data_IF_025819182044
#
_entry.id   IF_025819182044
#
_cell.length_a   1.000
_cell.length_b   1.000
_cell.length_c   1.000
_cell.angle_alpha   90.00
_cell.angle_beta   90.00
_cell.angle_gamma   90.00
#
_symmetry.space_group_name_H-M   'P 1'
#
loop_
_entity.id
_entity.type
_entity.pdbx_description
1 polymer ?
#
# COMPACT_ATOMS: atom_id res chain seq x y z
N UNK A 1 40.61 27.91 36.29
CA UNK A 1 40.88 27.76 37.43
C UNK A 1 39.47 28.60 37.92
N UNK A 2 38.43 27.61 38.95
CA UNK A 2 36.94 28.45 39.29
C UNK A 2 35.30 27.79 39.01
N UNK A 3 35.42 26.69 39.38
CA UNK A 3 34.39 26.75 39.64
C UNK A 3 32.75 26.45 39.00
N UNK A 4 32.15 26.06 38.80
CA UNK A 4 31.41 24.83 39.24
C UNK A 4 30.75 24.64 40.73
N UNK A 5 29.19 25.41 40.17
CA UNK A 5 28.26 25.16 41.16
C UNK A 5 26.77 25.94 40.68
N UNK A 6 26.06 24.97 39.57
CA UNK A 6 25.15 25.40 39.79
C UNK A 6 24.10 24.17 39.60
N UNK A 7 23.48 23.03 40.12
CA UNK A 7 22.81 22.28 40.63
C UNK A 7 21.45 22.51 39.83
N UNK A 8 20.43 21.18 38.98
CA UNK A 8 19.13 20.99 39.07
C UNK A 8 18.47 21.56 39.62
N UNK A 9 17.39 22.55 38.96
CA UNK A 9 16.16 22.71 39.00
C UNK A 9 15.70 23.21 37.61
N UNK A 10 15.01 22.34 37.07
CA UNK A 10 14.17 21.64 36.38
C UNK A 10 13.32 20.29 35.93
N UNK A 11 13.22 19.52 36.96
CA UNK A 11 13.09 18.13 36.91
C UNK A 11 11.61 17.67 38.02
N UNK A 12 10.55 18.84 38.17
CA UNK A 12 9.66 18.25 39.08
C UNK A 12 8.40 19.35 38.56
N UNK A 13 7.57 19.18 37.55
CA UNK A 13 6.24 19.76 37.50
C UNK A 13 5.53 18.70 37.19
N UNK A 14 5.51 17.52 37.49
CA UNK A 14 4.37 16.33 37.90
C UNK A 14 3.88 16.44 38.92
N UNK A 15 2.56 16.00 39.85
CA UNK A 15 1.96 16.15 41.60
C UNK A 15 2.06 17.33 41.60
N UNK A 16 0.89 18.26 41.56
CA UNK A 16 -0.06 18.25 43.12
C UNK A 16 -1.14 19.29 42.59
N UNK A 17 -2.40 18.72 42.22
CA UNK A 17 -3.45 19.69 42.86
C UNK A 17 -4.65 18.53 43.19
N UNK A 18 -5.60 18.91 44.09
CA UNK A 18 -6.14 17.58 44.61
C UNK A 18 -7.29 18.61 45.59
N UNK A 19 -8.25 18.53 45.38
CA UNK A 19 -9.73 18.94 46.12
C UNK A 19 -9.83 19.98 46.99
N UNK A 20 -10.75 20.72 46.72
CA UNK A 20 -12.28 20.67 47.54
C UNK A 20 -13.18 21.55 46.69
N UNK A 21 -14.66 20.93 46.31
CA UNK A 21 -16.19 21.09 46.95
C UNK A 21 -16.64 21.26 45.52
N UNK A 22 -18.27 20.75 45.53
CA UNK A 22 -19.09 20.32 46.55
C UNK A 22 -20.35 19.47 45.54
N UNK A 23 -20.41 18.22 46.24
CA UNK A 23 -21.28 17.39 45.17
C UNK A 23 -22.28 17.83 46.14
N UNK A 24 -23.45 18.19 45.75
CA UNK A 24 -24.84 18.08 46.62
C UNK A 24 -25.37 16.09 46.50
N UNK A 25 -25.89 16.00 47.79
CA UNK A 25 -26.35 14.36 48.28
C UNK A 25 -28.10 14.52 47.59
N UNK A 26 -27.97 13.24 47.22
CA UNK A 26 -29.39 12.26 47.56
C UNK A 26 -29.22 10.81 47.54
N UNK A 27 -29.20 10.38 48.91
CA UNK A 27 -29.05 9.13 49.29
C UNK A 27 -29.58 7.82 48.52
N UNK A 28 -29.50 6.85 48.43
CA UNK A 28 -30.76 5.44 48.68
C UNK A 28 -30.17 4.31 47.66
N UNK A 29 -29.46 3.29 48.88
CA UNK A 29 -29.60 1.62 48.20
C UNK A 29 -28.29 0.81 47.79
N UNK A 30 -27.65 0.10 48.71
CA UNK A 30 -26.52 -0.74 48.32
C UNK A 30 -27.10 -2.23 47.89
N UNK A 31 -26.51 -2.29 46.65
CA UNK A 31 -26.77 -3.80 46.41
C UNK A 31 -25.37 -4.44 45.72
N UNK A 32 -24.82 -5.57 45.43
CA UNK A 32 -23.13 -5.95 45.95
C UNK A 32 -23.07 -6.24 44.01
N UNK A 33 -21.70 -6.17 43.48
CA UNK A 33 -21.27 -6.10 42.16
C UNK A 33 -20.86 -7.69 41.75
N UNK A 34 -22.00 -7.92 40.95
CA UNK A 34 -21.82 -8.66 39.93
C UNK A 34 -22.64 -8.49 38.56
N UNK A 35 -21.42 -7.95 37.47
CA UNK A 35 -21.87 -7.67 36.29
C UNK A 35 -20.03 -8.14 35.75
N UNK A 36 -20.37 -9.60 35.46
CA UNK A 36 -19.38 -10.09 34.25
C UNK A 36 -19.55 -9.29 32.89
N UNK A 37 -17.77 -9.23 32.74
CA UNK A 37 -18.11 -8.03 31.73
C UNK A 37 -18.18 -9.46 30.35
N UNK A 38 -19.16 -9.29 30.29
CA UNK A 38 -19.62 -9.64 28.46
C UNK A 38 -19.11 -8.73 27.70
N UNK A 39 -18.26 -9.02 27.08
CA UNK A 39 -17.72 -8.65 25.91
C UNK A 39 -18.39 -9.07 24.75
N UNK A 40 -19.61 -8.07 24.32
CA UNK A 40 -20.10 -7.79 23.62
C UNK A 40 -19.68 -7.89 22.51
N UNK A 41 -19.28 -9.04 21.41
CA UNK A 41 -18.73 -9.15 20.65
C UNK A 41 -19.94 -8.09 19.64
N UNK A 42 -19.32 -7.31 18.95
CA UNK A 42 -20.14 -6.22 18.45
C UNK A 42 -20.07 -7.05 16.80
N UNK A 43 -21.34 -7.01 15.95
CA UNK A 43 -21.28 -7.90 14.72
C UNK A 43 -20.32 -6.92 13.88
N UNK A 44 -19.54 -7.47 13.05
CA UNK A 44 -18.90 -6.58 12.09
C UNK A 44 -19.48 -5.78 11.28
N UNK A 45 -19.66 -4.38 11.39
CA UNK A 45 -20.43 -3.51 10.79
C UNK A 45 -19.34 -2.54 10.08
N UNK A 46 -19.51 -2.70 8.32
CA UNK A 46 -18.72 -2.06 7.58
C UNK A 46 -18.49 -0.41 8.28
N UNK A 47 -19.18 0.40 8.24
CA UNK A 47 -19.72 1.50 9.14
C UNK A 47 -18.51 1.52 10.29
N UNK A 48 -19.15 1.00 11.54
CA UNK A 48 -17.82 0.65 12.46
C UNK A 48 -16.50 0.53 12.05
N UNK A 49 -15.94 -0.25 10.85
CA UNK A 49 -15.01 -0.49 10.61
C UNK A 49 -14.37 0.52 9.95
N UNK A 50 -15.05 1.44 9.08
CA UNK A 50 -14.65 2.95 8.34
C UNK A 50 -14.67 3.60 9.17
N UNK A 51 -15.68 3.93 10.07
CA UNK A 51 -14.91 4.61 11.48
C UNK A 51 -14.02 5.00 12.51
N UNK A 52 -13.14 3.36 12.43
CA UNK A 52 -12.30 2.95 13.42
C UNK A 52 -11.19 3.01 12.00
N UNK A 53 -11.45 2.91 11.04
CA UNK A 53 -9.82 3.28 9.91
C UNK A 53 -9.80 4.48 10.12
N UNK A 54 -11.19 5.54 10.17
CA UNK A 54 -11.00 6.77 9.93
C UNK A 54 -9.94 7.61 10.95
N UNK A 55 -10.27 6.74 12.56
CA UNK A 55 -10.05 7.48 13.45
C UNK A 55 -8.55 6.54 13.79
N UNK A 56 -8.28 5.69 12.69
CA UNK A 56 -6.76 5.40 13.27
C UNK A 56 -5.55 6.45 13.26
N UNK A 57 -4.47 6.11 13.76
CA UNK A 57 -2.86 6.64 13.96
C UNK A 57 -2.47 6.99 12.68
N UNK A 58 -2.31 5.91 11.74
CA UNK A 58 -1.53 6.20 10.75
C UNK A 58 -2.40 7.16 9.56
N UNK A 59 -3.70 7.13 9.92
CA UNK A 59 -4.50 8.27 9.26
C UNK A 59 -4.62 9.84 9.80
N UNK A 60 -4.06 9.66 11.00
CA UNK A 60 -4.07 10.80 11.44
C UNK A 60 -2.84 11.66 11.23
N UNK A 61 -1.65 10.72 10.98
CA UNK A 61 -0.32 11.16 10.67
C UNK A 61 0.14 11.38 9.63
N UNK A 62 -1.19 11.18 8.17
CA UNK A 62 -0.85 11.67 7.26
C UNK A 62 -1.89 12.87 6.65
N UNK A 63 -2.96 12.79 7.34
CA UNK A 63 -3.65 14.22 7.43
C UNK A 63 -2.54 15.10 7.90
N UNK A 64 -1.78 14.95 9.47
CA UNK A 64 -1.10 16.20 9.94
C UNK A 64 0.17 16.22 8.81
N UNK A 65 0.52 15.34 8.10
CA UNK A 65 1.78 15.82 7.19
C UNK A 65 0.98 16.55 6.11
N UNK A 66 0.12 16.48 5.28
CA UNK A 66 -0.64 17.19 4.65
C UNK A 66 -0.66 18.47 5.39
N UNK A 67 -0.82 18.62 6.23
CA UNK A 67 -1.14 20.10 6.96
C UNK A 67 0.24 20.95 7.23
N UNK A 68 0.78 20.38 7.73
CA UNK A 68 2.54 20.37 7.94
C UNK A 68 3.06 21.28 6.72
N UNK A 69 2.98 20.12 5.47
CA UNK A 69 3.46 20.65 4.20
C UNK A 69 2.86 22.29 3.71
N UNK A 70 1.31 21.67 3.57
CA UNK A 70 0.56 23.28 3.23
C UNK A 70 1.15 24.54 3.70
N UNK A 71 1.28 24.32 5.52
CA UNK A 71 1.47 25.55 6.07
C UNK A 71 3.36 26.01 5.83
N UNK A 72 3.87 24.85 6.06
CA UNK A 72 5.02 25.19 5.77
C UNK A 72 5.50 25.92 4.13
N UNK A 73 5.21 25.17 3.34
CA UNK A 73 5.03 25.69 1.88
C UNK A 73 4.34 26.92 1.21
N UNK A 74 2.93 27.14 2.33
CA UNK A 74 2.04 27.92 1.70
C UNK A 74 1.46 28.07 0.28
N UNK A 75 1.43 26.43 -0.09
CA UNK A 75 1.45 26.57 -1.47
C UNK A 75 -0.25 26.00 -1.67
N UNK A 76 -0.82 26.31 -2.48
CA UNK A 76 -1.98 25.73 -2.97
C UNK A 76 -2.66 23.96 -2.46
N UNK A 77 -3.59 23.80 -1.96
CA UNK A 77 -3.76 22.38 -1.66
C UNK A 77 -3.58 21.17 -2.73
N UNK A 78 -3.61 22.14 -3.66
CA UNK A 78 -3.56 21.20 -5.31
C UNK A 78 -2.37 20.16 -5.16
N UNK A 79 -1.44 21.42 -5.22
CA UNK A 79 -0.47 21.12 -5.47
C UNK A 79 0.00 20.42 -4.23
N UNK A 80 -0.16 20.88 -3.25
CA UNK A 80 0.13 20.48 -1.64
C UNK A 80 0.11 18.66 -2.06
N UNK A 81 -1.07 18.43 -2.40
CA UNK A 81 -1.14 17.06 -2.48
C UNK A 81 -0.60 16.43 -3.59
N UNK A 82 0.12 16.74 -4.84
CA UNK A 82 1.00 16.41 -5.68
C UNK A 82 1.94 16.11 -4.86
N UNK A 83 3.04 17.18 -4.84
CA UNK A 83 3.96 17.40 -4.27
C UNK A 83 3.61 16.34 -3.43
N UNK A 84 3.12 15.96 -2.04
CA UNK A 84 3.81 14.92 -1.28
C UNK A 84 3.59 14.01 -1.59
N UNK A 85 2.22 13.70 -2.70
CA UNK A 85 2.66 12.39 -2.96
C UNK A 85 3.29 11.79 -4.18
N UNK A 86 4.40 12.78 -4.76
CA UNK A 86 5.46 12.22 -5.16
C UNK A 86 6.67 12.42 -4.61
N UNK A 87 7.21 12.98 -3.59
CA UNK A 87 7.80 12.78 -2.70
C UNK A 87 7.54 11.69 -1.43
N UNK A 88 6.55 11.26 -0.84
CA UNK A 88 6.46 10.08 -0.41
C UNK A 88 6.83 8.59 -1.25
N UNK A 89 6.18 8.41 -2.67
CA UNK A 89 6.77 7.57 -3.72
C UNK A 89 7.86 7.25 -3.53
N UNK A 90 8.62 8.60 -4.01
CA UNK A 90 10.08 8.65 -4.25
C UNK A 90 10.70 8.07 -2.90
N UNK A 91 10.19 8.60 -1.51
CA UNK A 91 11.29 8.56 -0.27
C UNK A 91 11.03 6.80 -0.15
N UNK A 92 9.67 6.30 -0.34
CA UNK A 92 9.21 4.80 0.45
C UNK A 92 8.90 4.23 -1.08
N UNK A 93 8.41 4.32 -1.91
CA UNK A 93 8.17 3.01 -2.81
C UNK A 93 9.51 2.88 -3.69
N UNK A 94 10.25 4.40 -4.24
CA UNK A 94 11.03 3.76 -5.29
C UNK A 94 12.52 2.96 -4.95
N UNK A 95 13.11 3.52 -3.52
CA UNK A 95 13.73 2.34 -3.53
C UNK A 95 13.47 1.02 -3.15
N UNK A 96 12.34 0.95 -2.46
CA UNK A 96 11.56 -0.64 -2.73
C UNK A 96 11.19 -1.32 -3.91
N UNK A 97 11.22 -0.69 -4.87
CA UNK A 97 10.96 -0.56 -6.46
C UNK A 97 12.09 -1.18 -7.02
N UNK A 98 12.78 -0.37 -6.92
CA UNK A 98 14.69 -0.96 -7.18
C UNK A 98 14.99 -2.20 -6.89
N UNK A 99 14.60 -2.91 -5.29
CA UNK A 99 15.02 -3.99 -5.04
C UNK A 99 13.84 -4.88 -5.40
N UNK A 100 12.86 -4.75 -5.62
CA UNK A 100 11.80 -5.47 -6.08
C UNK A 100 12.68 -6.05 -7.70
N UNK A 101 13.09 -4.64 -8.35
CA UNK A 101 13.46 -5.36 -9.57
C UNK A 101 14.82 -5.88 -9.80
N UNK A 102 15.16 -6.16 -8.45
CA UNK A 102 16.88 -7.08 -8.55
C UNK A 102 16.16 -8.48 -8.39
N UNK A 103 14.96 -8.59 -7.15
CA UNK A 103 14.59 -10.25 -7.04
C UNK A 103 13.88 -10.32 -8.23
N UNK A 104 13.19 -9.48 -8.74
CA UNK A 104 12.42 -10.60 -10.42
C UNK A 104 13.92 -10.71 -11.44
N UNK A 105 14.80 -9.79 -11.67
CA UNK A 105 15.56 -10.00 -12.56
C UNK A 105 16.51 -11.87 -12.00
N UNK A 106 16.86 -11.92 -11.03
CA UNK A 106 17.12 -13.21 -10.36
C UNK A 106 16.16 -14.22 -10.70
N UNK A 107 15.07 -13.58 -10.41
CA UNK A 107 13.93 -14.81 -10.74
C UNK A 107 13.99 -15.29 -11.91
N UNK A 108 13.79 -13.99 -13.18
CA UNK A 108 14.01 -14.01 -14.57
C UNK A 108 15.29 -15.29 -15.25
N UNK A 109 16.67 -15.08 -14.73
CA UNK A 109 17.42 -16.15 -14.64
C UNK A 109 16.96 -17.40 -14.51
N UNK A 110 16.76 -17.42 -13.26
CA UNK A 110 16.45 -19.22 -12.79
C UNK A 110 15.62 -20.03 -14.59
N UNK A 111 14.68 -18.98 -14.61
CA UNK A 111 14.16 -19.15 -16.02
C UNK A 111 14.64 -20.54 -16.75
N UNK A 112 16.04 -20.34 -17.22
CA UNK A 112 16.41 -21.17 -18.08
C UNK A 112 17.05 -21.83 -17.56
N UNK A 113 17.76 -22.61 -16.45
CA UNK A 113 17.80 -23.60 -15.55
C UNK A 113 16.21 -24.10 -15.30
N UNK A 114 15.56 -23.66 -15.18
CA UNK A 114 14.37 -24.71 -14.70
C UNK A 114 14.20 -25.13 -15.78
N UNK A 115 14.14 -24.64 -17.18
CA UNK A 115 13.91 -25.24 -18.67
C UNK A 115 14.79 -26.50 -18.62
N UNK A 116 16.17 -26.33 -18.43
CA UNK A 116 17.05 -27.75 -18.54
C UNK A 116 16.80 -29.25 -17.56
N UNK A 117 16.32 -28.53 -16.31
CA UNK A 117 15.69 -29.55 -15.14
C UNK A 117 14.22 -30.00 -15.38
N UNK A 118 13.61 -29.49 -16.49
CA UNK A 118 12.30 -29.95 -17.01
C UNK A 118 12.78 -31.41 -17.55
N UNK A 119 13.57 -31.31 -18.54
CA UNK A 119 13.62 -33.12 -19.42
C UNK A 119 14.31 -34.39 -18.46
N UNK A 120 15.06 -33.67 -17.75
CA UNK A 120 15.64 -34.79 -16.72
C UNK A 120 14.73 -35.55 -15.61
N UNK A 121 14.26 -34.54 -14.75
CA UNK A 121 12.98 -34.77 -13.97
C UNK A 121 11.89 -35.83 -14.24
N UNK A 122 11.70 -35.08 -15.40
CA UNK A 122 10.43 -36.34 -16.22
C UNK A 122 10.89 -37.65 -17.03
N UNK A 123 12.21 -37.54 -17.24
CA UNK A 123 12.71 -39.19 -17.19
C UNK A 123 12.62 -39.69 -16.07
N UNK A 124 13.13 -39.29 -14.71
CA UNK A 124 13.28 -39.66 -13.20
C UNK A 124 11.44 -40.09 -13.01
N UNK A 125 11.00 -39.72 -13.50
CA UNK A 125 9.49 -39.79 -13.03
C UNK A 125 9.29 -40.83 -13.72
N UNK A 126 9.49 -40.88 -15.19
CA UNK A 126 8.83 -41.95 -16.02
C UNK A 126 9.54 -43.17 -15.91
N UNK A 127 10.82 -43.75 -15.47
CA UNK A 127 11.20 -44.55 -14.58
C UNK A 127 10.66 -44.84 -13.41
N UNK A 128 9.66 -44.15 -12.60
CA UNK A 128 9.38 -44.22 -11.32
C UNK A 128 8.14 -44.77 -11.76
N UNK A 129 7.84 -44.60 -12.51
CA UNK A 129 6.45 -44.73 -12.83
C UNK A 129 6.47 -46.23 -13.26
N UNK A 130 7.45 -46.64 -13.97
CA UNK A 130 7.77 -48.24 -14.32
C UNK A 130 8.38 -49.23 -13.45
N UNK A 131 8.85 -48.93 -12.27
CA UNK A 131 9.37 -49.44 -10.89
C UNK A 131 8.55 -49.91 -10.25
N UNK A 132 7.63 -48.90 -9.65
CA UNK A 132 6.71 -48.73 -8.60
C UNK A 132 5.36 -48.57 -9.01
N UNK A 133 5.02 -49.36 -10.64
CA UNK A 133 3.59 -49.29 -11.47
C UNK A 133 2.50 -47.99 -10.27
N UNK A 134 3.25 -46.73 -10.77
CA UNK A 134 2.38 -45.88 -9.83
C UNK A 134 1.41 -44.97 -10.99
N UNK A 135 0.13 -45.02 -10.67
CA UNK A 135 -1.35 -44.29 -11.15
C UNK A 135 -1.21 -42.85 -11.41
N UNK A 136 -1.32 -42.49 -12.85
CA UNK A 136 -1.19 -41.10 -13.52
C UNK A 136 -0.95 -40.08 -12.05
N UNK A 137 -2.13 -40.24 -11.71
CA UNK A 137 -2.80 -39.30 -10.09
C UNK A 137 -0.93 -38.97 -9.55
N UNK A 138 -0.65 -40.02 -9.00
CA UNK A 138 0.89 -40.52 -8.36
C UNK A 138 2.05 -39.93 -9.04
N UNK A 139 1.77 -40.10 -10.73
CA UNK A 139 3.05 -39.71 -11.13
C UNK A 139 3.02 -38.26 -11.10
N UNK A 140 1.79 -37.91 -11.37
CA UNK A 140 1.68 -36.21 -11.48
C UNK A 140 2.11 -35.11 -10.14
N UNK A 141 1.96 -35.83 -9.28
CA UNK A 141 2.04 -35.21 -7.69
C UNK A 141 3.72 -35.81 -7.22
N UNK A 142 4.26 -36.74 -8.08
CA UNK A 142 5.72 -37.01 -7.59
C UNK A 142 6.83 -35.59 -8.78
N UNK A 143 5.97 -35.81 -9.70
CA UNK A 143 6.89 -35.18 -10.50
C UNK A 143 6.83 -33.02 -9.96
N UNK A 144 5.44 -33.04 -9.66
CA UNK A 144 5.46 -31.38 -8.87
C UNK A 144 5.82 -31.15 -8.03
N UNK A 145 6.35 -32.30 -6.59
CA UNK A 145 7.11 -32.43 -5.55
C UNK A 145 8.56 -31.83 -5.79
N UNK A 146 8.43 -33.01 -6.52
CA UNK A 146 10.51 -33.15 -7.16
C UNK A 146 10.59 -32.10 -7.92
N UNK A 147 9.81 -30.88 -8.92
CA UNK A 147 10.20 -30.06 -9.67
C UNK A 147 10.02 -28.82 -8.37
N UNK A 148 9.20 -28.67 -7.85
CA UNK A 148 9.26 -27.87 -6.68
C UNK A 148 10.16 -27.63 -5.44
N UNK A 149 10.81 -29.33 -5.41
CA UNK A 149 11.74 -29.19 -4.62
C UNK A 149 13.21 -28.55 -5.60
N UNK A 150 13.34 -29.10 -6.57
CA UNK A 150 14.41 -28.80 -7.04
C UNK A 150 14.43 -26.64 -7.26
N UNK A 151 13.25 -26.60 -7.64
CA UNK A 151 13.21 -24.62 -8.22
C UNK A 151 13.52 -24.36 -6.44
N UNK A 152 12.75 -24.69 -5.28
CA UNK A 152 12.80 -24.13 -4.55
C UNK A 152 14.24 -24.20 -3.77
N UNK A 153 15.28 -25.07 -4.28
CA UNK A 153 16.93 -25.19 -3.71
C UNK A 153 17.58 -24.03 -4.47
N UNK A 154 16.94 -23.92 -6.27
CA UNK A 154 17.55 -22.06 -6.66
C UNK A 154 17.58 -21.08 -6.33
N UNK A 155 16.05 -21.29 -5.89
CA UNK A 155 15.57 -20.15 -5.25
C UNK A 155 16.68 -19.62 -3.90
N UNK A 156 16.72 -20.78 -2.77
CA UNK A 156 17.51 -20.74 -1.91
C UNK A 156 19.19 -20.21 -2.27
N UNK A 157 19.84 -20.26 -3.38
CA UNK A 157 20.76 -20.86 -3.49
C UNK A 157 21.50 -19.20 -4.24
N UNK A 158 19.82 -18.98 -4.92
CA UNK A 158 19.91 -17.43 -5.47
C UNK A 158 19.34 -16.55 -4.49
N UNK A 159 19.37 -16.68 -3.26
CA UNK A 159 18.58 -15.45 -2.23
C UNK A 159 17.33 -15.19 -3.11
N UNK A 160 16.42 -15.13 -4.02
CA UNK A 160 15.65 -14.30 -4.20
C UNK A 160 14.08 -15.01 -4.76
N UNK A 161 13.83 -15.30 -3.20
CA UNK A 161 12.69 -15.29 -2.62
C UNK A 161 11.47 -14.97 -3.13
N UNK A 162 10.16 -15.31 -3.86
CA UNK A 162 9.65 -14.19 -4.82
C UNK A 162 8.34 -13.81 -3.54
N UNK A 163 8.40 -13.65 -2.22
CA UNK A 163 7.90 -12.96 -0.82
C UNK A 163 8.39 -11.36 -0.55
N UNK A 164 10.27 -11.64 -1.26
CA UNK A 164 10.98 -10.54 -1.27
C UNK A 164 10.31 -9.32 -2.44
N UNK A 165 9.93 -9.79 -3.74
CA UNK A 165 8.79 -9.19 -4.53
C UNK A 165 7.64 -8.46 -3.97
N UNK A 166 6.96 -9.00 -3.04
CA UNK A 166 5.55 -8.11 -2.40
C UNK A 166 5.75 -7.43 -1.52
N UNK A 167 7.15 -6.72 -1.32
CA UNK A 167 7.39 -5.96 -0.26
C UNK A 167 6.87 -4.75 -0.12
N UNK A 168 6.99 -4.23 -1.73
CA UNK A 168 6.67 -3.08 -2.33
C UNK A 168 4.74 -2.93 -1.91
N UNK A 169 3.99 -4.05 -2.04
CA UNK A 169 2.59 -3.72 -2.35
C UNK A 169 2.61 -3.81 -0.91
N UNK A 170 3.39 -4.38 0.28
CA UNK A 170 2.90 -4.75 1.97
C UNK A 170 3.28 -2.91 2.43
N UNK A 171 3.84 -2.46 1.96
CA UNK A 171 4.31 -0.94 2.34
C UNK A 171 3.43 -0.30 1.35
N UNK A 172 3.29 -0.18 0.24
CA UNK A 172 2.52 0.64 -0.23
C UNK A 172 1.12 0.94 0.06
N UNK A 173 0.16 -0.69 0.30
CA UNK A 173 -1.13 -0.53 0.16
C UNK A 173 -1.76 0.12 1.57
N UNK A 174 -0.78 -0.18 3.14
CA UNK A 174 -1.20 0.80 4.68
C UNK A 174 -1.17 2.29 3.86
N UNK A 175 0.04 2.78 3.27
CA UNK A 175 0.16 3.91 3.33
C UNK A 175 -0.48 4.96 2.29
N UNK A 176 -1.23 4.40 1.50
CA UNK A 176 -2.59 4.82 0.20
C UNK A 176 -3.26 4.33 0.92
N UNK A 177 -3.91 3.54 1.31
CA UNK A 177 -5.14 3.56 2.10
C UNK A 177 -5.40 4.58 3.38
N UNK A 178 -4.39 5.39 4.28
CA UNK A 178 -3.65 6.56 5.23
C UNK A 178 -4.23 7.36 4.64
N UNK A 179 -3.54 7.64 3.05
CA UNK A 179 -3.66 9.20 2.90
C UNK A 179 -5.30 9.09 2.13
N UNK A 180 -5.35 8.08 1.68
CA UNK A 180 -6.57 8.07 0.80
C UNK A 180 -7.81 8.42 2.20
N UNK A 181 -8.25 7.82 3.30
CA UNK A 181 -8.55 8.28 4.25
C UNK A 181 -8.28 9.47 4.84
N UNK A 182 -7.48 9.83 5.39
CA UNK A 182 -7.19 11.33 5.50
C UNK A 182 -7.24 12.29 4.92
N UNK A 183 -7.44 12.30 3.38
CA UNK A 183 -7.73 13.27 2.15
C UNK A 183 -9.29 13.25 2.24
N UNK A 184 -9.96 11.91 2.59
CA UNK A 184 -11.37 11.97 2.81
C UNK A 184 -12.12 12.11 3.92
N UNK A 185 -11.41 12.46 4.98
CA UNK A 185 -11.88 12.64 5.79
C UNK A 185 -11.21 14.29 5.97
N UNK A 186 -10.76 14.95 5.60
CA UNK A 186 -10.44 16.40 5.27
C UNK A 186 -11.56 16.99 4.53
N UNK A 187 -12.16 16.48 3.35
CA UNK A 187 -13.08 16.58 2.41
C UNK A 187 -14.80 16.24 3.18
N UNK A 188 -14.49 15.75 4.14
CA UNK A 188 -15.55 15.05 4.65
C UNK A 188 -16.15 15.86 5.92
N UNK A 189 -15.04 16.39 6.56
CA UNK A 189 -14.67 16.41 7.99
C UNK A 189 -15.24 16.09 9.04
N UNK A 190 -14.73 14.59 8.85
CA UNK A 190 -14.26 13.57 9.40
C UNK A 190 -13.25 13.37 10.07
N UNK A 191 -13.00 12.76 11.50
CA UNK A 191 -13.84 11.82 12.36
C UNK A 191 -14.46 12.94 13.14
N UNK A 192 -14.17 14.10 13.18
CA UNK A 192 -14.46 15.32 14.26
C UNK A 192 -15.15 16.80 13.42
N UNK A 193 -15.79 17.05 13.93
CA UNK A 193 -16.90 18.54 13.44
C UNK A 193 -16.21 19.66 13.82
N UNK A 194 -15.09 19.67 14.12
CA UNK A 194 -14.91 20.83 15.12
C UNK A 194 -13.81 22.25 14.15
N UNK A 195 -13.97 23.50 15.10
CA UNK A 195 -13.67 24.19 13.76
C UNK A 195 -12.39 23.99 13.29
N UNK A 196 -11.49 23.73 13.49
CA UNK A 196 -9.87 23.02 12.69
C UNK A 196 -11.07 22.25 10.97
N UNK A 197 -11.09 21.01 11.44
CA UNK A 197 -12.30 21.12 10.32
C UNK A 197 -13.00 21.41 9.43
N UNK A 198 -13.50 22.20 10.12
CA UNK A 198 -14.58 23.35 8.61
C UNK A 198 -13.31 24.41 7.83
N UNK A 199 -11.97 24.42 8.98
CA UNK A 199 -11.00 25.77 8.55
C UNK A 199 -10.45 25.31 6.81
N UNK A 200 -10.03 23.34 7.84
CA UNK A 200 -9.41 23.00 6.66
C UNK A 200 -10.31 22.49 5.46
N UNK A 201 -11.65 22.37 5.62
CA UNK A 201 -12.58 22.15 4.51
C UNK A 201 -12.86 23.63 3.97
N UNK A 202 -12.94 24.47 3.96
CA UNK A 202 -13.26 25.74 3.11
C UNK A 202 -11.54 25.82 2.57
N UNK A 203 -10.79 25.34 3.00
CA UNK A 203 -9.43 26.18 2.30
C UNK A 203 -9.06 25.24 0.99
N UNK A 204 -9.38 23.75 1.69
CA UNK A 204 -9.78 22.74 0.48
C UNK A 204 -10.56 23.23 -1.06
N UNK A 205 -11.87 23.30 -0.16
CA UNK A 205 -13.40 24.09 -1.62
C UNK A 205 -12.73 24.92 -2.17
N UNK A 206 -11.37 25.87 -2.11
CA UNK A 206 -11.02 26.96 -2.84
C UNK A 206 -9.71 26.52 -3.52
N UNK A 207 -9.06 25.26 -2.72
CA UNK A 207 -7.86 25.26 -3.11
C UNK A 207 -7.27 24.22 -4.17
N UNK A 208 -8.35 23.98 -5.16
CA UNK A 208 -8.26 22.93 -5.95
C UNK A 208 -7.94 24.17 -7.07
N UNK A 209 -7.44 23.23 -8.57
CA UNK A 209 -6.93 24.16 -9.64
C UNK A 209 -7.44 23.44 -11.17
N UNK A 210 -7.66 24.44 -12.49
CA UNK A 210 -8.05 24.30 -13.36
C UNK A 210 -9.41 23.50 -13.81
N UNK A 211 -10.24 22.38 -14.31
CA UNK A 211 -11.75 22.73 -14.20
C UNK A 211 -11.93 21.75 -12.85
N UNK A 212 -11.45 21.66 -11.45
CA UNK A 212 -11.64 21.00 -10.19
C UNK A 212 -11.16 21.97 -9.86
N UNK A 213 -12.18 22.92 -9.04
CA UNK A 213 -11.66 23.93 -8.33
C UNK A 213 -12.04 23.97 -6.96
N UNK A 214 -12.55 23.58 -6.45
CA UNK A 214 -13.27 22.36 -5.49
C UNK A 214 -13.01 21.24 -5.18
N UNK A 215 -12.02 20.92 -4.51
CA UNK A 215 -11.27 19.70 -3.93
C UNK A 215 -12.34 18.96 -3.17
N UNK A 216 -13.43 19.48 -2.45
CA UNK A 216 -14.23 18.41 -1.82
C UNK A 216 -15.53 17.90 -2.35
N UNK A 217 -15.61 18.34 -3.80
CA UNK A 217 -16.57 18.09 -4.44
C UNK A 217 -15.78 16.81 -5.39
N UNK A 218 -16.58 15.78 -6.19
CA UNK A 218 -16.26 15.21 -7.14
C UNK A 218 -16.11 15.81 -8.21
N UNK A 219 -15.24 15.16 -9.52
CA UNK A 219 -14.72 15.37 -10.56
C UNK A 219 -15.53 15.78 -11.21
N UNK A 220 -16.33 17.50 -11.50
CA UNK A 220 -17.17 18.08 -12.42
C UNK A 220 -17.25 16.77 -13.91
N UNK A 221 -16.13 16.71 -14.80
CA UNK A 221 -15.94 16.93 -15.69
C UNK A 221 -15.87 15.32 -15.91
N UNK A 222 -15.41 14.41 -14.89
CA UNK A 222 -14.88 13.09 -14.98
C UNK A 222 -13.41 12.84 -15.68
N UNK A 223 -12.71 13.67 -15.74
CA UNK A 223 -11.46 13.75 -16.27
C UNK A 223 -10.59 12.85 -15.77
N UNK A 224 -10.56 13.56 -13.89
CA UNK A 224 -9.52 12.80 -12.70
C UNK A 224 -9.46 11.50 -13.23
N UNK A 225 -11.49 10.98 -12.75
CA UNK A 225 -11.56 9.16 -12.96
C UNK A 225 -11.00 8.50 -13.91
N UNK A 226 -11.58 9.03 -15.16
CA UNK A 226 -10.81 8.43 -16.01
C UNK A 226 -9.75 8.26 -16.61
N UNK A 227 -8.67 9.23 -15.95
CA UNK A 227 -7.45 9.32 -16.40
C UNK A 227 -6.84 8.00 -15.30
N UNK A 228 -7.19 8.24 -13.96
CA UNK A 228 -6.68 7.35 -13.03
C UNK A 228 -7.30 5.94 -13.74
N UNK A 229 -8.24 5.55 -14.34
CA UNK A 229 -8.16 4.40 -14.87
C UNK A 229 -7.75 3.93 -15.92
N UNK A 230 -7.13 4.49 -16.70
CA UNK A 230 -6.77 4.27 -17.89
C UNK A 230 -4.92 4.24 -17.33
N UNK A 231 -4.25 4.84 -16.55
CA UNK A 231 -3.11 4.93 -15.80
C UNK A 231 -3.07 3.51 -14.97
N UNK A 232 -4.14 2.92 -14.59
CA UNK A 232 -3.65 1.80 -13.91
C UNK A 232 -4.04 0.88 -14.78
N UNK A 233 -4.87 1.11 -15.63
CA UNK A 233 -4.86 0.24 -16.68
C UNK A 233 -3.41 0.40 -17.43
N UNK A 234 -2.80 1.01 -17.62
CA UNK A 234 -1.33 1.05 -18.35
C UNK A 234 -0.13 0.42 -17.63
N UNK A 235 -0.36 0.48 -16.03
CA UNK A 235 0.63 0.30 -15.27
C UNK A 235 0.67 -1.61 -15.17
N UNK A 236 -0.80 -2.02 -15.30
CA UNK A 236 -1.18 -3.48 -15.41
C UNK A 236 -0.54 -4.04 -16.31
N UNK A 237 -0.85 -3.46 -18.00
CA UNK A 237 -0.72 -4.23 -19.55
C UNK A 237 1.13 -4.01 -19.16
N UNK A 238 1.64 -2.94 -18.26
CA UNK A 238 3.29 -3.19 -18.50
C UNK A 238 3.88 -3.98 -17.43
N UNK A 239 3.32 -4.07 -16.74
CA UNK A 239 3.80 -5.61 -15.20
C UNK A 239 3.15 -6.78 -15.88
N UNK A 240 2.43 -6.79 -17.13
CA UNK A 240 2.26 -8.20 -17.38
C UNK A 240 2.84 -8.70 -19.02
N UNK A 241 3.59 -7.59 -19.49
CA UNK A 241 4.41 -7.58 -20.78
C UNK A 241 5.89 -8.28 -20.03
N UNK A 242 6.07 -7.85 -18.98
CA UNK A 242 7.50 -7.89 -18.28
C UNK A 242 7.34 -9.62 -17.90
N UNK A 243 5.97 -10.59 -17.57
CA UNK A 243 6.62 -11.72 -16.94
C UNK A 243 6.99 -11.98 -18.06
N UNK A 244 8.27 -12.47 -18.32
CA UNK A 244 8.97 -13.50 -18.88
C UNK A 244 8.56 -15.17 -18.54
N UNK A 245 8.27 -15.62 -19.30
CA UNK A 245 7.62 -17.21 -19.51
C UNK A 245 6.20 -17.68 -19.85
N UNK A 246 5.88 -18.75 -19.86
CA UNK A 246 4.64 -19.20 -20.07
C UNK A 246 3.63 -18.80 -18.65
N UNK A 247 2.82 -18.02 -19.01
CA UNK A 247 1.93 -17.28 -18.37
C UNK A 247 0.70 -18.55 -17.34
N UNK A 248 1.43 -18.89 -16.21
CA UNK A 248 0.30 -19.67 -15.84
C UNK A 248 -1.19 -19.50 -16.13
N UNK A 249 -2.35 -20.15 -15.93
CA UNK A 249 -3.73 -19.75 -16.26
C UNK A 249 -3.98 -19.10 -14.92
N UNK A 250 -3.63 -19.39 -13.56
CA UNK A 250 -3.78 -18.53 -12.52
C UNK A 250 -3.57 -17.25 -13.08
N UNK A 251 -1.98 -17.15 -13.02
CA UNK A 251 -2.04 -15.43 -13.27
C UNK A 251 -2.45 -14.67 -14.32
N UNK A 252 -2.96 -15.19 -15.60
CA UNK A 252 -4.28 -15.21 -16.46
C UNK A 252 -5.39 -14.45 -16.02
N UNK A 253 -6.24 -15.25 -15.31
CA UNK A 253 -7.39 -15.35 -14.50
C UNK A 253 -7.34 -13.90 -13.48
N UNK A 254 -5.99 -13.91 -12.99
CA UNK A 254 -5.85 -12.92 -11.95
C UNK A 254 -5.48 -11.41 -12.82
N UNK A 255 -4.87 -11.26 -14.22
CA UNK A 255 -4.49 -10.41 -14.60
C UNK A 255 -5.93 -10.21 -15.54
N UNK A 256 -6.67 -10.56 -15.81
CA UNK A 256 -7.98 -10.77 -16.64
C UNK A 256 -8.93 -9.73 -15.26
N UNK A 257 -9.09 -10.23 -14.01
CA UNK A 257 -9.61 -9.66 -13.14
C UNK A 257 -9.27 -8.40 -12.78
N UNK A 258 -8.23 -7.71 -12.66
CA UNK A 258 -7.46 -6.90 -12.20
C UNK A 258 -7.79 -6.18 -13.61
N UNK A 259 -7.49 -6.11 -14.50
CA UNK A 259 -8.24 -5.73 -15.75
C UNK A 259 -9.83 -4.74 -16.12
N UNK A 260 -10.88 -5.80 -15.20
CA UNK A 260 -11.96 -5.71 -14.46
C UNK A 260 -12.40 -4.76 -13.91
N UNK A 261 -11.36 -4.45 -12.74
CA UNK A 261 -11.31 -4.03 -10.88
C UNK A 261 -10.89 -2.52 -11.89
N UNK A 262 -10.15 -1.78 -12.31
CA UNK A 262 -9.82 -1.08 -13.02
C UNK A 262 -10.14 0.31 -13.94
N UNK A 263 -11.87 -0.73 -14.74
CA UNK A 263 -12.74 -0.23 -15.64
C UNK A 263 -13.62 -0.12 -13.95
N UNK A 264 -14.11 -0.77 -13.36
CA UNK A 264 -14.82 -0.64 -11.79
C UNK A 264 -14.42 0.69 -11.23
N UNK A 265 -12.86 1.22 -10.96
CA UNK A 265 -12.53 1.73 -10.00
C UNK A 265 -13.22 2.98 -11.00
N UNK A 266 -13.16 3.53 -12.07
CA UNK A 266 -13.49 4.86 -12.23
C UNK A 266 -14.65 5.12 -11.84
N UNK A 267 -16.21 4.26 -12.17
CA UNK A 267 -17.03 5.06 -11.51
C UNK A 267 -16.80 5.36 -9.76
N UNK A 268 -16.46 4.21 -9.05
CA UNK A 268 -15.94 4.48 -7.41
C UNK A 268 -15.40 5.55 -7.04
N UNK A 269 -14.58 5.93 -8.28
CA UNK A 269 -13.04 7.60 -7.92
C UNK A 269 -14.61 9.01 -8.75
N UNK A 270 -15.49 8.47 -9.61
CA UNK A 270 -16.09 9.65 -9.53
C UNK A 270 -17.23 9.98 -8.60
N UNK A 271 -17.41 8.96 -7.69
CA UNK A 271 -18.14 9.22 -6.29
C UNK A 271 -17.71 10.20 -5.28
N UNK A 272 -15.71 9.92 -5.15
CA UNK A 272 -15.23 10.45 -4.50
C UNK A 272 -14.45 11.76 -4.80
N UNK A 273 -14.61 12.68 -3.35
CA UNK A 273 -13.79 14.01 -3.06
C UNK A 273 -12.87 14.17 -4.49
N UNK A 274 -12.49 15.33 -5.14
CA UNK A 274 -11.33 15.50 -6.26
C UNK A 274 -10.28 15.92 -5.43
N UNK A 275 -9.99 15.72 -4.44
CA UNK A 275 -8.35 15.27 -3.12
C UNK A 275 -8.00 14.47 -3.28
N UNK A 276 -9.22 13.06 -3.68
CA UNK A 276 -8.80 11.65 -2.81
C UNK A 276 -8.16 11.14 -4.63
N UNK A 277 -9.58 11.65 -5.04
CA UNK A 277 -8.88 11.04 -6.64
C UNK A 277 -7.73 12.04 -7.30
N UNK A 278 -7.47 13.13 -6.89
CA UNK A 278 -5.79 13.44 -7.62
C UNK A 278 -4.80 13.35 -6.62
N UNK A 279 -4.96 12.79 -5.21
CA UNK A 279 -4.03 11.92 -5.02
C UNK A 279 -3.93 10.73 -5.60
N UNK A 280 -5.47 9.63 -6.16
CA UNK A 280 -5.02 8.92 -6.21
C UNK A 280 -4.62 8.69 -8.04
N UNK A 281 -4.57 9.95 -8.71
CA UNK A 281 -4.04 9.27 -10.27
C UNK A 281 -2.51 10.00 -10.33
N UNK A 282 -2.39 11.29 -9.43
CA UNK A 282 -0.76 11.65 -9.06
C UNK A 282 -0.07 10.11 -8.61
N UNK A 283 -0.64 9.27 -7.78
CA UNK A 283 -0.40 7.61 -7.56
C UNK A 283 -0.05 7.11 -8.35
N UNK A 284 -0.77 6.85 -9.31
CA UNK A 284 -1.14 5.69 -10.58
C UNK A 284 -0.08 6.26 -11.45
N UNK A 285 0.17 7.83 -11.77
CA UNK A 285 1.02 8.42 -12.49
C UNK A 285 2.40 8.09 -12.44
N UNK A 286 2.88 7.93 -11.16
CA UNK A 286 3.81 7.83 -10.51
C UNK A 286 4.36 6.56 -10.47
N UNK A 287 3.58 5.66 -10.74
CA UNK A 287 3.81 4.01 -10.79
C UNK A 287 4.40 3.74 -11.88
N UNK A 288 3.53 4.16 -12.55
CA UNK A 288 3.41 4.26 -14.39
C UNK A 288 5.51 4.83 -14.68
N UNK A 289 5.75 5.77 -14.03
CA UNK A 289 6.78 6.29 -14.81
C UNK A 289 7.79 5.60 -13.94
N UNK A 290 7.83 5.11 -12.82
CA UNK A 290 9.05 4.66 -11.96
C UNK A 290 9.06 3.36 -12.85
N UNK A 291 7.46 2.75 -13.29
CA UNK A 291 7.83 1.03 -14.02
C UNK A 291 8.89 1.69 -15.37
N UNK A 292 8.19 2.70 -15.98
CA UNK A 292 9.32 2.77 -17.78
C UNK A 292 10.61 3.00 -17.29
N UNK A 293 10.81 3.91 -16.26
CA UNK A 293 12.15 4.38 -15.52
C UNK A 293 12.66 2.91 -15.32
N UNK A 294 12.10 2.19 -14.45
CA UNK A 294 12.67 0.84 -14.09
C UNK A 294 12.97 -0.19 -15.30
N UNK A 295 12.25 0.10 -16.34
CA UNK A 295 12.45 -1.27 -17.53
C UNK A 295 13.51 -0.47 -18.29
N UNK A 296 13.75 0.64 -18.55
CA UNK A 296 14.89 1.48 -19.62
C UNK A 296 16.68 0.97 -18.70
N UNK A 297 17.37 0.01 -20.09
CA UNK A 297 18.08 -0.60 -19.93
C UNK A 297 19.52 0.16 -19.03
N UNK A 298 19.31 1.20 -19.27
CA UNK A 298 20.56 2.54 -19.06
C UNK A 298 20.50 2.75 -17.75
N UNK A 299 19.22 2.68 -17.20
CA UNK A 299 19.00 3.50 -15.93
C UNK A 299 18.86 1.80 -15.13
N UNK A 300 18.46 0.56 -15.36
CA UNK A 300 18.87 -0.28 -14.97
C UNK A 300 20.50 -0.47 -14.86
N UNK A 301 20.83 -0.35 -15.51
CA UNK A 301 22.63 -0.59 -15.16
C UNK A 301 23.62 0.36 -14.45
N UNK A 302 22.09 2.02 -14.02
CA UNK A 302 22.46 2.54 -13.25
C UNK A 302 22.40 1.99 -11.67
N UNK A 303 21.50 1.51 -12.01
CA UNK A 303 20.87 0.96 -10.19
C UNK A 303 21.61 -0.93 -10.07
N UNK A 304 22.44 -0.97 -10.71
CA UNK A 304 23.17 -2.55 -10.90
C UNK A 304 22.52 -3.66 -10.77
N UNK A 305 21.04 -3.65 -11.55
CA UNK A 305 20.28 -4.76 -11.78
C UNK A 305 20.86 -5.53 -13.01
N UNK A 306 20.45 -7.04 -12.61
CA UNK A 306 20.98 -8.09 -13.56
C UNK A 306 20.29 -7.85 -14.80
N UNK A 307 21.10 -8.11 -15.65
CA UNK A 307 20.72 -8.65 -17.17
C UNK A 307 19.43 -9.82 -16.95
N UNK A 308 18.70 -10.00 -17.35
CA UNK A 308 17.97 -10.77 -17.58
C UNK A 308 18.32 -11.77 -19.05
N UNK A 309 18.73 -13.03 -19.08
CA UNK A 309 19.12 -13.79 -20.07
C UNK A 309 17.57 -13.95 -21.13
N UNK A 310 17.91 -13.11 -22.09
CA UNK A 310 17.16 -12.88 -23.56
C UNK A 310 17.13 -11.38 -23.65
N UNK A 311 17.41 -10.49 -22.95
CA UNK A 311 17.43 -8.92 -23.25
C UNK A 311 18.36 -8.93 -24.00
N UNK A 312 19.00 -9.99 -25.28
CA UNK A 312 20.45 -9.16 -26.00
C UNK A 312 19.93 -9.34 -26.98
#
# INVERSE_FOLDING_TARGET
MYKAAEFGLLRKCVHLNHRFSLVQSRKGVLSPPCNVTKTVRRPFSVESWALALSQSEPVAYAQQLLEYIHLTTGMSWCHTIILTSLALRTCTTFPLAVYQHHVLARLGNLNPEIEKLVPELKAETNLAVKMFKLNEKQAKILYRHSLKKQIDKLIIRDNCHPFKSTVVMLVQMPVWISFSVALRNMAFMMPYQDMGALVLFQQLSVGGALWFTNLTTPDPLFIMPVLLGLMNFLNLEMNTLRKMGSITKYAKIVTNVLRVLFIVMIPIASIMPSDVTLYWLCSSTFALGQNIVLTSPKFRRVCRIPVVVGES
#
